data_IF_018614251137
#
_entry.id   IF_018614251137
#
_cell.length_a   1.000
_cell.length_b   1.000
_cell.length_c   1.000
_cell.angle_alpha   90.00
_cell.angle_beta   90.00
_cell.angle_gamma   90.00
#
_symmetry.space_group_name_H-M   'P 1'
#
loop_
_entity.id
_entity.type
_entity.pdbx_description
1 polymer ?
#
# COMPACT_ATOMS: atom_id res chain seq x y z
N UNK A 1 -3.69 5.24 16.43
CA UNK A 1 -2.22 4.84 17.26
C UNK A 1 -2.34 5.08 18.34
N UNK A 2 -1.00 4.01 19.02
CA UNK A 2 -1.03 4.20 20.16
C UNK A 2 0.37 4.99 21.09
N UNK A 3 -0.29 4.62 21.98
CA UNK A 3 1.46 5.48 22.99
C UNK A 3 2.40 4.66 22.67
N UNK A 4 2.86 3.50 22.67
CA UNK A 4 3.73 2.78 22.31
C UNK A 4 4.43 2.91 20.70
N UNK A 5 3.79 3.33 20.01
CA UNK A 5 3.83 3.95 18.68
C UNK A 5 3.76 2.43 17.74
N UNK A 6 2.66 1.50 18.25
CA UNK A 6 1.97 0.66 17.34
C UNK A 6 0.45 1.16 16.74
N UNK A 7 -0.12 0.78 15.89
CA UNK A 7 -1.21 0.76 15.09
C UNK A 7 -2.30 -0.82 15.04
N UNK A 8 -3.48 0.05 15.71
CA UNK A 8 -4.57 -1.52 15.71
C UNK A 8 -5.38 -0.53 14.93
N UNK A 9 -6.38 -1.59 14.08
CA UNK A 9 -6.94 -1.09 13.52
C UNK A 9 -8.07 -2.12 12.54
N UNK A 10 -8.66 -1.93 11.33
CA UNK A 10 -9.17 -2.69 9.97
C UNK A 10 -8.53 -2.40 8.32
N UNK A 11 -8.07 -3.42 8.46
CA UNK A 11 -7.54 -3.62 6.93
C UNK A 11 -8.65 -3.96 6.24
N UNK A 12 -9.22 -3.35 4.51
CA UNK A 12 -10.18 -4.16 3.70
C UNK A 12 -9.27 -4.24 2.42
N UNK A 13 -9.27 -5.57 1.90
CA UNK A 13 -8.86 -5.78 0.61
C UNK A 13 -9.76 -6.25 -0.48
N UNK A 14 -9.99 -5.55 -1.22
CA UNK A 14 -10.44 -5.55 -2.41
C UNK A 14 -10.12 -5.87 -3.59
N UNK A 15 -9.99 -7.18 -4.07
CA UNK A 15 -9.64 -7.45 -5.13
C UNK A 15 -10.73 -7.97 -6.34
N UNK A 16 -10.45 -7.71 -7.47
CA UNK A 16 -11.46 -7.99 -8.91
C UNK A 16 -10.75 -7.90 -9.85
N UNK A 17 -11.72 -8.89 -10.74
CA UNK A 17 -11.23 -9.58 -12.30
C UNK A 17 -9.77 -10.64 -12.01
N UNK A 18 -8.82 -10.26 -12.48
CA UNK A 18 -7.74 -11.17 -12.10
C UNK A 18 -7.17 -11.34 -11.12
N UNK A 19 -7.20 -10.03 -10.40
CA UNK A 19 -6.39 -10.14 -9.18
C UNK A 19 -7.41 -10.91 -8.28
N UNK A 20 -9.02 -10.88 -8.02
CA UNK A 20 -9.80 -12.08 -7.54
C UNK A 20 -9.38 -13.38 -7.40
N UNK A 21 -9.56 -13.75 -9.52
CA UNK A 21 -9.06 -15.03 -8.97
C UNK A 21 -7.89 -15.38 -8.87
N UNK A 22 -6.72 -14.68 -8.82
CA UNK A 22 -5.68 -15.16 -8.41
C UNK A 22 -5.46 -15.07 -6.84
N UNK A 23 -6.48 -14.70 -5.52
CA UNK A 23 -6.18 -14.25 -4.87
C UNK A 23 -7.25 -15.66 -4.28
N UNK A 24 -8.23 -16.16 -5.07
CA UNK A 24 -9.31 -17.10 -4.83
C UNK A 24 -8.47 -18.08 -4.92
N UNK A 25 -7.58 -18.62 -5.73
CA UNK A 25 -6.68 -19.72 -6.17
C UNK A 25 -5.82 -19.67 -5.26
N UNK A 26 -5.02 -18.59 -4.47
CA UNK A 26 -4.48 -18.85 -3.43
C UNK A 26 -4.94 -19.31 -1.97
N UNK A 27 -6.17 -19.07 -1.78
CA UNK A 27 -7.19 -19.08 -0.07
C UNK A 27 -7.66 -20.79 -0.18
N UNK A 28 -8.29 -21.37 -1.94
CA UNK A 28 -8.91 -22.04 -1.41
C UNK A 28 -7.89 -23.10 -2.00
N UNK A 29 -6.46 -22.78 -2.58
CA UNK A 29 -5.63 -24.37 -2.49
C UNK A 29 -4.90 -24.41 -1.54
N UNK A 30 -5.15 -24.13 -0.23
CA UNK A 30 -4.20 -23.83 0.84
C UNK A 30 -5.30 -24.79 2.12
N UNK A 31 -5.66 -25.69 2.51
CA UNK A 31 -6.88 -26.12 3.16
C UNK A 31 -6.60 -26.19 4.52
N UNK A 32 -5.46 -24.84 4.75
CA UNK A 32 -5.57 -24.17 6.30
C UNK A 32 -5.50 -22.52 6.08
N UNK A 33 -6.22 -21.86 6.82
CA UNK A 33 -6.54 -20.60 7.16
C UNK A 33 -5.27 -20.22 8.01
N UNK A 34 -4.74 -21.21 8.79
CA UNK A 34 -3.10 -20.70 9.07
C UNK A 34 -2.45 -20.45 8.85
N UNK A 35 -2.22 -20.89 7.04
CA UNK A 35 -1.53 -20.79 6.39
C UNK A 35 -1.45 -19.62 5.02
N UNK A 36 -3.02 -19.16 5.19
CA UNK A 36 -3.24 -17.79 4.73
C UNK A 36 -2.67 -16.77 5.49
N UNK A 37 -3.23 -16.66 6.89
CA UNK A 37 -2.63 -15.41 7.73
C UNK A 37 -0.92 -15.12 7.64
N UNK A 38 0.15 -16.79 7.72
CA UNK A 38 1.14 -16.42 7.73
C UNK A 38 1.26 -16.07 6.32
N UNK A 39 0.99 -16.33 5.62
CA UNK A 39 1.53 -15.20 4.36
C UNK A 39 1.29 -14.21 3.88
N UNK A 40 0.08 -13.63 4.69
CA UNK A 40 -0.05 -12.10 4.59
C UNK A 40 1.12 -11.82 5.54
N UNK A 41 1.14 -11.86 7.38
CA UNK A 41 2.20 -12.13 7.98
C UNK A 41 3.69 -11.67 7.13
N UNK A 42 4.28 -12.64 6.14
CA UNK A 42 5.48 -12.06 5.45
C UNK A 42 5.32 -11.46 4.24
N UNK A 43 3.47 -11.11 3.68
CA UNK A 43 4.03 -10.26 2.35
C UNK A 43 4.23 -8.81 2.87
N UNK A 44 3.38 -8.74 4.34
CA UNK A 44 3.14 -7.38 5.16
C UNK A 44 3.80 -6.92 6.21
N UNK A 45 5.37 -7.09 6.43
CA UNK A 45 5.95 -7.01 7.32
C UNK A 45 5.68 -6.09 8.65
N UNK A 46 5.40 -6.99 9.72
CA UNK A 46 5.26 -5.68 10.79
C UNK A 46 3.63 -5.92 11.34
N UNK A 47 3.20 -6.89 10.34
CA UNK A 47 1.23 -6.98 10.71
C UNK A 47 1.41 -7.96 11.68
N UNK A 48 0.18 -8.37 12.24
CA UNK A 48 -0.03 -9.18 13.04
C UNK A 48 -1.78 -9.36 13.27
N UNK A 49 -1.90 -10.56 12.26
CA UNK A 49 -3.85 -10.20 12.17
C UNK A 49 -4.37 -11.07 12.93
N UNK A 50 -5.42 -10.20 14.13
CA UNK A 50 -6.09 -11.07 15.20
C UNK A 50 -7.12 -12.00 14.44
N UNK A 51 -8.07 -11.96 13.48
CA UNK A 51 -9.31 -12.27 12.73
C UNK A 51 -8.63 -11.60 11.32
N UNK A 52 -9.64 -12.83 10.45
CA UNK A 52 -9.74 -12.75 9.08
C UNK A 52 -11.33 -12.88 8.96
N UNK A 53 -11.55 -12.30 7.56
CA UNK A 53 -13.05 -12.49 7.12
C UNK A 53 -12.59 -12.92 5.51
N UNK A 54 -13.46 -13.90 4.63
CA UNK A 54 -13.71 -12.87 3.46
C UNK A 54 -15.35 -13.02 3.32
N UNK A 55 -15.40 -11.65 2.36
CA UNK A 55 -16.99 -12.10 1.77
C UNK A 55 -16.36 -12.27 -0.10
N UNK A 56 -17.63 -13.38 -0.72
CA UNK A 56 -17.74 -13.45 -2.14
C UNK A 56 -16.28 -14.36 -2.17
N UNK A 57 -15.71 -15.39 -1.52
CA UNK A 57 -14.82 -15.96 -1.54
C UNK A 57 -14.92 -17.25 -2.90
N UNK A 58 -16.39 -18.02 -2.43
CA UNK A 58 -16.89 -18.60 -3.46
C UNK A 58 -17.39 -17.99 -4.59
N UNK A 59 -17.83 -16.79 -4.89
CA UNK A 59 -18.60 -15.94 -6.37
C UNK A 59 -17.83 -15.66 -6.98
N UNK A 60 -17.36 -16.32 -7.77
CA UNK A 60 -16.08 -15.62 -8.91
C UNK A 60 -16.46 -14.68 -9.91
N UNK A 61 -17.79 -14.13 -9.96
CA UNK A 61 -17.87 -12.77 -10.55
C UNK A 61 -18.15 -12.09 -9.52
N UNK A 62 -17.98 -11.82 -8.53
CA UNK A 62 -18.13 -10.56 -7.59
C UNK A 62 -16.45 -10.36 -7.45
N UNK A 63 -16.30 -8.88 -6.70
CA UNK A 63 -15.19 -8.86 -6.05
C UNK A 63 -15.44 -9.61 -4.93
N UNK A 64 -14.02 -9.99 -4.37
CA UNK A 64 -12.88 -11.02 -3.28
C UNK A 64 -12.71 -9.75 -2.19
N UNK A 65 -13.43 -9.81 -1.00
CA UNK A 65 -12.92 -8.62 0.01
C UNK A 65 -12.67 -9.76 1.11
N UNK A 66 -11.12 -9.56 1.29
CA UNK A 66 -10.53 -10.10 2.72
C UNK A 66 -9.91 -9.08 3.88
N UNK A 67 -11.10 -8.99 5.04
CA UNK A 67 -11.11 -8.10 5.76
C UNK A 67 -10.56 -8.50 7.30
N UNK A 68 -9.50 -7.86 7.62
CA UNK A 68 -8.69 -8.16 8.63
C UNK A 68 -8.77 -7.23 9.91
N UNK A 69 -8.39 -7.57 10.81
CA UNK A 69 -8.60 -7.08 12.29
C UNK A 69 -6.80 -6.94 12.61
N UNK A 70 -6.10 -6.48 12.58
CA UNK A 70 -4.48 -5.96 13.03
C UNK A 70 -4.10 -5.38 13.86
N UNK A 71 -2.36 -5.68 14.12
CA UNK A 71 -1.83 -4.83 14.87
C UNK A 71 -0.74 -4.95 14.17
N UNK A 72 0.15 -3.06 13.74
CA UNK A 72 1.38 -2.85 13.34
C UNK A 72 2.17 -2.38 13.94
N UNK A 73 3.35 -3.48 13.59
CA UNK A 73 4.50 -2.95 14.91
C UNK A 73 5.98 -3.03 13.96
N UNK A 74 6.77 -1.70 14.20
CA UNK A 74 7.88 -1.62 13.74
C UNK A 74 8.04 -0.54 12.29
N UNK A 75 6.44 0.33 12.44
CA UNK A 75 6.64 1.53 11.29
C UNK A 75 6.29 2.41 11.50
N UNK A 76 6.83 2.96 12.77
CA UNK A 76 7.34 4.12 13.56
C UNK A 76 8.73 4.32 14.17
N UNK A 77 9.08 5.30 13.58
CA UNK A 77 10.82 5.54 14.41
C UNK A 77 10.23 6.74 15.42
N UNK A 78 10.92 6.39 16.73
CA UNK A 78 10.59 7.31 17.80
C UNK A 78 12.27 7.92 18.13
N UNK A 79 11.92 9.20 18.15
CA UNK A 79 13.35 9.78 18.37
C UNK A 79 12.79 10.85 19.53
N UNK A 80 12.84 10.38 20.77
CA UNK A 80 12.70 12.15 21.81
C UNK A 80 11.26 11.77 21.63
N UNK A 81 10.77 13.09 21.83
CA UNK A 81 9.48 13.63 21.49
C UNK A 81 8.85 13.76 20.34
N UNK A 82 9.94 13.06 19.01
CA UNK A 82 9.28 13.30 17.81
C UNK A 82 9.14 11.98 17.73
N UNK A 83 7.37 11.04 17.02
CA UNK A 83 7.21 10.12 16.09
C UNK A 83 7.03 10.50 14.50
N UNK A 84 7.60 9.77 13.81
CA UNK A 84 7.41 9.53 12.41
C UNK A 84 6.90 8.10 11.67
N UNK A 85 6.29 7.98 10.74
CA UNK A 85 5.68 6.98 9.97
C UNK A 85 5.39 7.41 9.06
N UNK A 86 5.50 6.33 8.11
CA UNK A 86 4.50 6.52 6.40
C UNK A 86 3.21 6.19 6.74
N UNK A 87 2.72 7.27 6.19
CA UNK A 87 1.11 7.32 6.12
C UNK A 87 0.35 6.04 5.65
N UNK A 88 1.19 5.14 4.91
CA UNK A 88 0.33 3.90 4.23
C UNK A 88 1.03 2.60 4.84
N UNK A 89 1.46 2.65 6.40
CA UNK A 89 2.08 1.99 7.32
C UNK A 89 2.83 0.35 6.69
N UNK A 90 1.96 -0.51 6.53
CA UNK A 90 2.37 -1.87 6.40
C UNK A 90 2.25 -1.82 4.77
N UNK A 91 1.14 -1.08 4.15
CA UNK A 91 0.58 -1.05 2.61
C UNK A 91 1.30 -0.48 1.72
N UNK A 92 2.23 -0.07 2.10
CA UNK A 92 2.95 0.64 1.14
C UNK A 92 3.97 -0.51 -0.22
N UNK A 93 4.05 0.06 -1.15
CA UNK A 93 5.29 -0.06 -2.25
C UNK A 93 6.54 -0.25 -1.59
N UNK A 94 7.17 -1.78 -1.76
CA UNK A 94 8.75 -1.83 -0.92
C UNK A 94 9.48 -1.99 -2.43
N UNK A 95 8.84 -2.18 -3.34
CA UNK A 95 10.17 -2.43 -4.41
C UNK A 95 9.68 -2.24 -5.53
N UNK A 96 10.91 -2.21 -6.48
CA UNK A 96 10.49 -1.83 -7.86
C UNK A 96 10.60 -3.20 -8.34
N UNK A 97 10.00 -3.82 -9.15
CA UNK A 97 9.90 -5.06 -9.72
C UNK A 97 11.00 -4.79 -11.13
N UNK A 98 11.08 -3.64 -11.66
CA UNK A 98 12.43 -3.40 -12.59
C UNK A 98 13.94 -3.20 -11.75
N UNK A 99 14.49 -4.58 -12.20
CA UNK A 99 15.62 -4.55 -11.63
C UNK A 99 17.16 -4.56 -12.70
N UNK A 100 16.56 -4.70 -14.01
CA UNK A 100 17.39 -4.11 -14.59
C UNK A 100 17.90 -2.39 -15.11
N UNK A 101 19.41 -2.27 -15.67
CA UNK A 101 19.53 -0.86 -16.00
C UNK A 101 18.75 -0.64 -17.41
N UNK A 102 18.68 -1.29 -18.27
CA UNK A 102 18.69 -1.47 -19.66
C UNK A 102 18.05 -2.99 -20.05
N UNK A 103 17.46 -2.78 -21.11
CA UNK A 103 16.36 -4.02 -21.51
C UNK A 103 16.34 -3.69 -23.37
N UNK A 104 17.01 -4.66 -24.04
CA UNK A 104 16.39 -5.09 -25.33
C UNK A 104 15.23 -5.24 -26.10
N UNK A 105 14.27 -5.83 -24.61
CA UNK A 105 13.07 -6.15 -25.37
C UNK A 105 12.40 -5.69 -24.77
N UNK A 106 10.75 -5.33 -24.60
CA UNK A 106 9.80 -4.77 -24.23
C UNK A 106 9.57 -5.45 -23.16
N UNK A 107 8.93 -4.76 -22.23
CA UNK A 107 8.43 -5.05 -20.86
C UNK A 107 6.54 -4.90 -21.27
N UNK A 108 6.01 -6.66 -20.97
CA UNK A 108 5.00 -6.83 -21.24
C UNK A 108 4.53 -7.23 -19.78
N UNK A 109 2.82 -6.71 -19.62
CA UNK A 109 2.07 -6.56 -18.58
C UNK A 109 0.93 -7.19 -18.66
N UNK A 110 0.56 -8.74 -17.72
CA UNK A 110 -0.61 -9.33 -18.61
C UNK A 110 -1.89 -9.23 -18.34
N UNK A 111 -2.40 -7.34 -18.01
CA UNK A 111 -3.41 -6.90 -17.62
C UNK A 111 -2.92 -5.10 -17.12
N UNK A 112 -4.03 -4.48 -17.26
CA UNK A 112 -3.65 -3.15 -16.81
C UNK A 112 -4.47 -3.59 -15.03
N UNK A 113 -3.12 -2.35 -14.53
CA UNK A 113 -3.37 -2.77 -12.97
C UNK A 113 -3.49 -1.58 -12.34
N UNK A 114 -4.87 -1.43 -11.38
CA UNK A 114 -4.85 -0.32 -10.32
C UNK A 114 -4.45 -1.07 -8.95
N UNK A 115 -3.54 -0.42 -8.11
CA UNK A 115 -3.41 -0.26 -7.03
C UNK A 115 -3.48 0.79 -5.87
N UNK A 116 -4.35 0.70 -5.29
CA UNK A 116 -5.58 1.81 -4.97
C UNK A 116 -5.27 1.70 -2.66
N UNK A 117 -4.48 2.46 -2.12
CA UNK A 117 -4.46 2.48 -0.74
C UNK A 117 -5.45 3.52 -0.18
N UNK A 118 -6.33 3.31 0.90
CA UNK A 118 -6.38 4.41 1.69
C UNK A 118 -6.54 4.32 2.82
N UNK A 119 -5.80 5.06 3.25
CA UNK A 119 -6.00 4.81 4.59
C UNK A 119 -6.16 6.47 5.79
N UNK A 120 -6.62 5.92 6.89
CA UNK A 120 -7.02 6.75 8.01
C UNK A 120 -6.75 6.23 9.14
N UNK A 121 -5.92 7.41 9.60
CA UNK A 121 -5.19 7.22 11.04
C UNK A 121 -5.63 8.47 11.89
N UNK A 122 -5.72 7.73 13.12
CA UNK A 122 -6.03 8.72 14.50
C UNK A 122 -5.04 9.37 14.86
N UNK A 123 -4.47 10.01 15.49
CA UNK A 123 -3.53 11.26 15.87
C UNK A 123 -3.73 10.66 17.45
N UNK A 124 -3.13 10.14 17.58
CA UNK A 124 -2.87 9.98 19.48
C UNK A 124 -3.14 11.15 20.52
N UNK A 125 -3.63 11.47 21.21
CA UNK A 125 -3.69 12.41 22.62
C UNK A 125 -1.99 12.93 22.99
N UNK A 126 -2.18 14.22 23.42
CA UNK A 126 -0.80 14.67 23.29
C UNK A 126 0.24 14.88 22.14
N UNK A 127 0.18 14.58 20.83
CA UNK A 127 1.01 14.91 19.56
C UNK A 127 -0.01 15.72 19.01
N UNK A 128 0.78 16.96 18.11
CA UNK A 128 0.53 17.70 16.97
C UNK A 128 1.12 17.19 15.62
N UNK A 129 0.73 17.55 14.27
CA UNK A 129 1.18 16.99 13.58
C UNK A 129 2.64 18.65 13.29
N UNK A 130 3.45 17.91 13.18
CA UNK A 130 4.91 19.25 12.57
C UNK A 130 4.61 18.70 11.20
N UNK A 131 4.81 17.41 10.44
CA UNK A 131 4.62 18.13 8.94
C UNK A 131 3.74 16.84 8.50
N UNK A 132 3.39 16.89 7.35
CA UNK A 132 2.72 15.92 6.17
C UNK A 132 3.44 15.64 4.76
N UNK A 133 3.57 14.69 4.12
CA UNK A 133 4.15 14.44 2.86
C UNK A 133 2.76 15.27 1.80
N UNK A 134 3.55 15.96 0.87
CA UNK A 134 3.17 16.46 0.02
C UNK A 134 2.06 16.07 -0.95
N UNK A 135 1.32 16.21 -1.66
CA UNK A 135 0.18 15.72 -2.26
C UNK A 135 0.68 15.80 -3.58
N UNK A 136 0.47 14.82 -4.81
CA UNK A 136 1.29 14.52 -6.41
C UNK A 136 0.15 13.98 -6.94
N UNK A 137 0.26 14.09 -7.95
CA UNK A 137 -0.25 13.75 -9.36
C UNK A 137 0.83 13.64 -10.28
N UNK A 138 1.08 12.64 -11.00
CA UNK A 138 2.18 12.54 -11.83
C UNK A 138 1.62 11.29 -13.21
N UNK A 139 1.99 11.17 -14.15
CA UNK A 139 1.72 10.88 -15.53
C UNK A 139 2.80 10.54 -16.49
N UNK A 140 3.02 9.32 -16.95
CA UNK A 140 3.56 9.38 -17.96
C UNK A 140 2.83 10.59 -19.21
N UNK A 141 3.09 11.17 -20.24
CA UNK A 141 2.81 11.70 -21.54
C UNK A 141 1.44 11.60 -21.71
N UNK A 142 1.80 10.41 -22.27
CA UNK A 142 0.83 9.06 -23.07
C UNK A 142 -0.27 8.29 -21.78
N UNK A 143 -0.40 8.69 -20.36
CA UNK A 143 -1.28 8.55 -19.28
C UNK A 143 -0.81 7.01 -18.77
N UNK A 144 -0.18 6.32 -19.50
CA UNK A 144 0.14 4.81 -19.44
C UNK A 144 0.53 4.20 -18.11
N UNK A 145 1.13 5.14 -17.32
CA UNK A 145 1.17 5.25 -16.20
C UNK A 145 0.67 6.35 -15.37
N UNK A 146 0.13 6.49 -14.54
CA UNK A 146 -0.10 7.11 -13.61
C UNK A 146 -0.34 7.03 -11.70
N UNK A 147 0.53 7.67 -11.03
CA UNK A 147 0.49 7.99 -9.77
C UNK A 147 -0.33 9.29 -9.20
N UNK A 148 -1.20 9.17 -8.42
CA UNK A 148 -2.13 10.08 -7.11
C UNK A 148 -1.69 9.90 -6.04
N UNK A 149 -0.54 10.56 -5.00
CA UNK A 149 -0.61 10.45 -4.17
C UNK A 149 -0.51 11.46 -2.91
N UNK A 150 -1.99 11.45 -1.84
CA UNK A 150 -2.43 12.92 -1.00
C UNK A 150 -2.63 12.92 0.02
N UNK A 151 -2.40 13.45 1.06
CA UNK A 151 -2.16 13.24 2.22
C UNK A 151 -3.01 14.30 3.11
N UNK A 152 -3.93 14.39 3.59
CA UNK A 152 -4.90 15.44 4.33
C UNK A 152 -5.18 15.24 5.58
N UNK A 153 -5.41 16.56 6.65
CA UNK A 153 -5.86 16.40 7.43
C UNK A 153 -7.82 16.84 7.57
N UNK A 154 -7.91 15.88 8.56
CA UNK A 154 -9.32 15.67 8.74
C UNK A 154 -9.58 15.84 10.20
N UNK A 155 -9.95 16.86 10.93
CA UNK A 155 -9.39 16.90 12.46
C UNK A 155 -8.28 16.71 13.13
N UNK A 156 -8.61 15.58 13.72
CA UNK A 156 -7.34 14.86 14.25
C UNK A 156 -6.46 13.32 13.64
N UNK A 157 -7.40 13.52 12.40
CA UNK A 157 -7.13 11.97 11.36
C UNK A 157 -6.57 12.44 10.70
N UNK A 158 -5.14 11.62 9.80
CA UNK A 158 -4.88 11.77 8.59
C UNK A 158 -4.97 10.91 7.80
N UNK A 159 -5.79 11.73 6.77
CA UNK A 159 -6.64 11.00 5.22
C UNK A 159 -5.13 10.41 4.26
N UNK A 160 -5.25 9.27 4.19
CA UNK A 160 -4.22 9.04 2.82
C UNK A 160 -4.62 8.35 1.79
N UNK A 161 -4.34 9.22 0.54
CA UNK A 161 -4.84 8.48 -0.98
C UNK A 161 -4.08 8.04 -1.58
N UNK A 162 -3.82 6.70 -1.84
CA UNK A 162 -2.15 6.21 -3.30
C UNK A 162 -3.12 5.67 -4.00
N UNK A 163 -3.07 6.23 -5.53
CA UNK A 163 -3.76 5.26 -6.55
C UNK A 163 -2.44 5.05 -7.63
N UNK A 164 -2.16 3.90 -7.95
CA UNK A 164 -0.83 3.49 -9.04
C UNK A 164 -1.51 2.84 -10.15
N UNK A 165 -1.54 3.26 -11.16
CA UNK A 165 -1.96 2.97 -12.50
C UNK A 165 -1.25 2.22 -13.31
N UNK A 166 -1.35 1.37 -14.02
CA UNK A 166 -0.86 0.65 -15.54
C UNK A 166 -1.73 0.40 -16.28
N UNK A 167 -1.75 1.74 -16.82
CA UNK A 167 -3.56 1.14 -18.47
C UNK A 167 -2.75 0.46 -19.44
N UNK A 168 -1.24 0.78 -19.78
CA UNK A 168 -0.87 -0.18 -21.21
C UNK A 168 0.03 -1.02 -20.58
N UNK A 169 -0.04 -2.34 -21.50
CA UNK A 169 0.26 -3.80 -21.01
C UNK A 169 1.81 -3.19 -22.29
N UNK A 170 1.92 -3.04 -22.99
CA UNK A 170 3.35 -2.83 -23.90
C UNK A 170 3.88 -1.71 -23.32
N UNK A 171 5.37 -1.88 -23.06
CA UNK A 171 6.37 -0.78 -22.80
C UNK A 171 7.55 -0.81 -23.70
N UNK A 172 8.10 -0.16 -25.10
CA UNK A 172 9.32 -0.87 -25.48
C UNK A 172 10.23 -0.97 -24.90
N UNK A 173 11.90 -0.67 -25.12
CA UNK A 173 13.00 0.02 -24.70
C UNK A 173 13.12 0.94 -24.69
N UNK A 174 12.79 1.54 -25.47
CA UNK A 174 13.11 3.34 -25.45
C UNK A 174 12.37 3.84 -23.87
N UNK A 175 11.26 3.01 -23.78
CA UNK A 175 10.28 3.84 -22.67
C UNK A 175 10.62 3.12 -21.31
N UNK A 176 11.55 2.11 -21.23
CA UNK A 176 12.09 1.15 -20.22
C UNK A 176 12.06 1.81 -19.04
N UNK A 177 13.06 3.08 -18.89
CA UNK A 177 13.67 4.14 -18.33
C UNK A 177 12.20 4.76 -17.70
N UNK A 178 11.40 5.45 -18.27
CA UNK A 178 10.43 6.32 -18.32
C UNK A 178 9.49 5.37 -17.08
N UNK A 179 9.34 3.72 -17.05
CA UNK A 179 8.56 2.74 -16.08
C UNK A 179 9.55 2.95 -14.94
N UNK A 180 10.90 2.54 -15.22
CA UNK A 180 11.60 2.17 -14.06
C UNK A 180 11.64 3.53 -12.95
N UNK A 181 11.78 5.08 -13.18
CA UNK A 181 11.28 6.41 -12.90
C UNK A 181 10.17 6.33 -12.28
N UNK A 182 8.84 6.08 -12.98
CA UNK A 182 7.70 6.04 -12.57
C UNK A 182 7.69 4.77 -11.27
N UNK A 183 8.18 3.64 -10.97
CA UNK A 183 8.33 3.23 -10.00
C UNK A 183 9.31 3.60 -8.91
N UNK A 184 10.47 4.16 -9.49
CA UNK A 184 11.12 4.50 -8.44
C UNK A 184 10.56 5.74 -7.76
N UNK A 185 10.03 6.44 -8.17
CA UNK A 185 9.12 8.05 -7.63
C UNK A 185 8.36 7.35 -6.66
N UNK A 186 7.17 6.54 -7.07
CA UNK A 186 6.12 5.65 -6.23
C UNK A 186 6.73 5.18 -4.92
N UNK A 187 8.04 4.78 -5.08
CA UNK A 187 8.93 3.96 -3.87
C UNK A 187 8.75 5.73 -3.16
N UNK A 188 9.82 6.20 -3.55
CA UNK A 188 10.01 7.63 -3.02
C UNK A 188 8.93 8.14 -2.11
N UNK A 189 7.66 8.27 -2.54
CA UNK A 189 6.43 8.88 -2.03
C UNK A 189 5.94 7.92 -1.08
N UNK A 190 5.80 6.53 -1.16
CA UNK A 190 5.58 5.59 0.12
C UNK A 190 6.70 5.42 0.86
N UNK A 191 7.57 5.88 0.88
CA UNK A 191 8.46 6.22 2.19
C UNK A 191 8.45 7.59 2.75
N UNK A 192 8.16 8.65 2.43
CA UNK A 192 7.84 9.36 2.58
C UNK A 192 7.00 9.58 4.34
N UNK A 193 7.20 10.51 5.22
CA UNK A 193 6.60 10.26 6.64
C UNK A 193 5.73 11.66 6.65
N UNK A 194 4.55 10.93 7.95
CA UNK A 194 3.85 12.14 8.29
C UNK A 194 5.11 12.13 10.23
N UNK A 195 5.44 13.14 10.45
CA UNK A 195 5.63 13.51 11.72
C UNK A 195 5.17 13.81 12.89
N UNK A 196 4.91 13.77 13.58
CA UNK A 196 4.04 14.02 14.89
C UNK A 196 5.03 14.47 15.90
N UNK A 197 4.71 15.35 16.79
CA UNK A 197 5.49 15.83 17.82
C UNK A 197 4.46 15.92 19.12
N UNK A 198 5.13 15.30 20.31
CA UNK A 198 4.75 15.44 21.60
C UNK A 198 4.26 16.86 22.15
N UNK A 199 3.11 17.51 22.21
CA UNK A 199 2.54 18.20 22.83
C UNK A 199 3.43 18.33 24.48
N UNK A 200 3.85 19.37 25.11
CA UNK A 200 3.92 19.28 26.48
C UNK A 200 2.70 20.45 27.54
#
# INVERSE_FOLDING_TARGET
MNEDGTFEGLAKQENSGYAAMAKRKRYTSEDDSLSVIEKLEKEYPGIKIKRQTFTNLEIPHQSLIDSLELTITGHTDRLGQVVAFSPLLAFKTYENPLKLDNREYPIEFSYPRRHMVISSIEIPEGYEIESIPESIRVAMEDQSMQLTFSVALNGNTIQTYSDFRINRLLFLPAEYKGVKDTYAYLLNKHSEKVVLKKIN
#
